data_IF_318473083510
#
_entry.id   IF_318473083510
#
_cell.length_a   1.000
_cell.length_b   1.000
_cell.length_c   1.000
_cell.angle_alpha   90.00
_cell.angle_beta   90.00
_cell.angle_gamma   90.00
#
_symmetry.space_group_name_H-M   'P 1'
#
loop_
_entity.id
_entity.type
_entity.pdbx_description
1 polymer ?
#
# COMPACT_ATOMS: atom_id res chain seq x y z
N UNK A 1 -14.81 1.16 7.15
CA UNK A 1 -14.34 2.32 7.48
C UNK A 1 -13.72 2.01 6.10
N UNK A 2 -13.82 2.43 5.09
CA UNK A 2 -13.54 3.00 3.70
C UNK A 2 -12.26 4.20 4.28
N UNK A 3 -11.34 4.40 4.07
CA UNK A 3 -10.12 5.82 3.80
C UNK A 3 -10.42 5.65 2.46
N UNK A 4 -10.83 7.14 1.94
CA UNK A 4 -11.11 7.26 0.79
C UNK A 4 -9.52 8.43 0.78
N UNK A 5 -8.97 7.82 -0.23
CA UNK A 5 -7.94 8.86 -0.04
C UNK A 5 -7.94 9.49 -1.37
N UNK A 6 -7.65 10.63 -1.20
CA UNK A 6 -8.04 11.92 -2.07
C UNK A 6 -6.77 11.91 -2.54
N UNK A 7 -6.01 11.22 -2.89
CA UNK A 7 -4.57 11.05 -3.83
C UNK A 7 -4.83 11.55 -5.20
N UNK A 8 -4.12 12.59 -5.24
CA UNK A 8 -3.84 12.74 -6.41
C UNK A 8 -2.79 11.49 -7.15
N UNK A 9 -3.15 11.08 -8.77
CA UNK A 9 -2.76 9.98 -9.18
C UNK A 9 -1.50 10.11 -9.01
N UNK A 10 -0.54 11.61 -8.71
CA UNK A 10 1.22 11.38 -8.73
C UNK A 10 1.33 10.91 -6.71
N UNK A 11 0.48 11.30 -6.06
CA UNK A 11 0.79 10.69 -4.82
C UNK A 11 0.12 9.33 -4.81
N UNK A 12 -0.38 8.79 -5.45
CA UNK A 12 -0.86 7.45 -5.60
C UNK A 12 0.55 6.74 -5.58
N UNK A 13 1.36 6.76 -7.04
CA UNK A 13 2.40 6.42 -7.85
C UNK A 13 3.52 6.75 -6.37
N UNK A 14 3.39 7.67 -5.67
CA UNK A 14 4.52 7.51 -4.60
C UNK A 14 4.29 7.36 -3.29
N UNK A 15 3.16 6.48 -3.03
CA UNK A 15 2.60 6.06 -2.39
C UNK A 15 3.27 4.10 -2.53
N UNK A 16 2.44 4.02 -3.63
CA UNK A 16 2.64 2.60 -3.91
C UNK A 16 4.14 2.63 -4.53
N UNK A 17 5.11 2.84 -5.03
CA UNK A 17 6.26 2.98 -4.74
C UNK A 17 7.10 2.94 -3.24
N UNK A 18 6.50 3.93 -2.38
CA UNK A 18 6.75 3.73 -1.44
C UNK A 18 6.56 2.27 -0.46
N UNK A 19 5.49 1.89 -0.49
CA UNK A 19 4.95 0.37 0.05
C UNK A 19 6.06 -0.64 -0.64
N UNK A 20 6.58 -0.38 -2.06
CA UNK A 20 7.47 -1.50 -2.54
C UNK A 20 8.74 -1.37 -2.17
N UNK A 21 9.44 -0.18 -1.84
CA UNK A 21 11.10 0.23 -1.03
C UNK A 21 10.87 0.08 0.10
N UNK A 22 10.02 0.23 0.82
CA UNK A 22 9.87 0.24 2.06
C UNK A 22 10.79 -1.27 2.96
N UNK A 23 11.65 -1.06 4.14
CA UNK A 23 11.16 -2.13 4.71
C UNK A 23 11.62 -2.19 5.92
N UNK A 24 10.38 -2.84 6.63
CA UNK A 24 10.16 -2.70 7.86
C UNK A 24 11.22 -3.08 8.55
N UNK A 25 12.33 -2.43 9.38
CA UNK A 25 13.43 -2.15 10.60
C UNK A 25 13.48 -2.24 11.71
N UNK A 26 11.82 -2.42 12.52
CA UNK A 26 11.89 -2.41 13.85
C UNK A 26 12.24 -3.01 14.90
N UNK A 27 12.71 -4.33 14.34
CA UNK A 27 13.71 -4.72 15.30
C UNK A 27 13.11 -5.68 15.92
N UNK A 28 12.01 -6.23 15.45
CA UNK A 28 11.00 -7.10 15.99
C UNK A 28 10.29 -8.13 15.02
N UNK A 29 11.23 -8.90 14.79
CA UNK A 29 10.76 -9.86 13.32
C UNK A 29 9.20 -10.52 12.93
N UNK A 30 8.61 -9.98 13.98
CA UNK A 30 6.90 -10.41 14.15
C UNK A 30 6.38 -9.44 13.31
N UNK A 31 7.07 -8.18 14.26
CA UNK A 31 6.00 -6.80 13.54
C UNK A 31 6.84 -6.50 12.12
N UNK A 32 7.74 -6.76 11.62
CA UNK A 32 8.49 -6.52 10.44
C UNK A 32 7.23 -7.24 9.50
N UNK A 33 7.54 -8.66 9.74
CA UNK A 33 6.46 -9.81 9.30
C UNK A 33 5.01 -9.02 8.53
N UNK A 34 4.52 -9.14 9.95
CA UNK A 34 3.00 -8.25 9.94
C UNK A 34 2.97 -6.79 9.19
N UNK A 35 3.64 -6.08 9.19
CA UNK A 35 3.66 -4.47 8.75
C UNK A 35 3.90 -4.97 7.00
N UNK A 36 5.07 -5.95 6.71
CA UNK A 36 5.20 -6.31 5.17
C UNK A 36 3.72 -6.85 4.95
N UNK A 37 2.67 -8.17 5.75
CA UNK A 37 1.85 -8.39 4.78
C UNK A 37 0.92 -7.13 5.02
N UNK A 38 0.49 -6.05 5.90
CA UNK A 38 -0.14 -5.12 5.13
C UNK A 38 0.33 -3.87 4.87
N UNK A 39 1.24 -3.72 4.48
CA UNK A 39 2.03 -3.42 3.30
C UNK A 39 1.60 -3.81 1.41
N UNK A 40 1.93 -5.14 1.20
CA UNK A 40 1.37 -5.70 0.61
C UNK A 40 -0.73 -6.38 0.20
N UNK A 41 -0.90 -6.24 0.97
CA UNK A 41 -2.47 -6.19 1.15
C UNK A 41 -2.78 -4.87 0.57
N UNK A 42 -2.13 -3.77 1.30
CA UNK A 42 -2.20 -2.15 0.62
C UNK A 42 -1.99 -2.08 -1.18
N UNK A 43 -1.12 -2.58 -1.15
CA UNK A 43 -0.75 -2.14 -2.74
C UNK A 43 -1.72 -3.29 -3.37
N UNK A 44 -2.24 -4.57 -2.77
CA UNK A 44 -3.04 -5.10 -3.87
C UNK A 44 -4.47 -4.19 -3.84
N UNK A 45 -5.09 -3.82 -2.82
CA UNK A 45 -5.88 -3.20 -3.06
C UNK A 45 -6.01 -1.88 -3.40
N UNK A 46 -4.71 -1.23 -3.88
CA UNK A 46 -4.58 0.05 -4.58
C UNK A 46 -4.68 -0.32 -6.34
N UNK A 47 -3.70 -1.36 -6.18
CA UNK A 47 -3.81 -1.70 -7.89
C UNK A 47 -5.53 -2.29 -8.26
N UNK A 48 -5.85 -3.13 -7.47
CA UNK A 48 -7.20 -3.43 -8.10
C UNK A 48 -8.31 -2.00 -8.07
N UNK A 49 -8.10 -0.71 -7.19
CA UNK A 49 -8.70 0.46 -7.39
C UNK A 49 -7.81 0.99 -8.90
N UNK A 50 -6.91 1.08 -9.04
CA UNK A 50 -6.32 1.79 -10.35
C UNK A 50 -7.24 0.88 -11.72
N UNK A 51 -7.09 -0.33 -11.58
CA UNK A 51 -7.58 -1.34 -12.23
C UNK A 51 -8.96 -0.86 -12.38
N UNK A 52 -9.95 -0.70 -11.58
CA UNK A 52 -11.20 -0.33 -12.33
C UNK A 52 -11.43 1.02 -13.39
N UNK A 53 -11.72 0.54 -14.57
CA UNK A 53 -12.20 0.95 -15.74
C UNK A 53 -13.68 0.32 -15.16
N UNK A 54 -14.84 1.44 -14.92
CA UNK A 54 -16.07 1.68 -15.12
C UNK A 54 -16.73 -0.10 -15.48
N UNK A 55 -17.15 -0.61 -14.39
CA UNK A 55 -18.58 -1.51 -14.68
C UNK A 55 -19.71 -0.81 -15.34
#
# INVERSE_FOLDING_TARGET
MFIEFDLNRNDFDALMRHCQTYRPETGDAREDRRLLDALEVLLEAMRGSDQSPES
#
